data_IF_106747492556
#
_entry.id   IF_106747492556
#
_cell.length_a   1.000
_cell.length_b   1.000
_cell.length_c   1.000
_cell.angle_alpha   90.00
_cell.angle_beta   90.00
_cell.angle_gamma   90.00
#
_symmetry.space_group_name_H-M   'P 1'
#
loop_
_entity.id
_entity.type
_entity.pdbx_description
1 polymer ?
#
# COMPACT_ATOMS: atom_id res chain seq x y z
N UNK A 1 -9.63 -10.21 4.32
CA UNK A 1 -8.16 -9.44 5.07
C UNK A 1 -7.03 -10.39 4.16
N UNK A 2 -6.08 -9.55 4.33
CA UNK A 2 -4.67 -10.42 3.46
C UNK A 2 -3.57 -9.86 5.05
N UNK A 3 -2.42 -10.75 4.90
CA UNK A 3 -1.49 -10.77 6.33
C UNK A 3 -0.57 -10.32 5.51
N UNK A 4 0.46 -9.11 6.57
CA UNK A 4 0.69 -8.04 5.80
C UNK A 4 1.96 -7.71 6.48
N UNK A 5 3.19 -7.24 6.21
CA UNK A 5 4.65 -6.90 6.79
C UNK A 5 4.91 -6.01 6.64
N UNK A 6 4.95 -4.91 7.21
CA UNK A 6 4.89 -3.18 6.98
C UNK A 6 6.14 -2.96 7.32
N UNK A 7 7.06 -2.45 6.96
CA UNK A 7 8.38 -1.80 7.17
C UNK A 7 8.46 -0.27 7.13
N UNK A 8 8.32 0.39 7.80
CA UNK A 8 8.62 1.82 7.35
C UNK A 8 10.32 2.44 6.85
N UNK A 9 9.82 2.67 5.76
CA UNK A 9 11.36 2.99 5.12
C UNK A 9 11.74 4.11 4.93
N UNK A 10 10.97 5.03 5.36
CA UNK A 10 11.27 7.15 5.04
C UNK A 10 10.47 7.79 6.29
N UNK A 11 10.83 8.57 6.63
CA UNK A 11 9.77 9.40 6.88
C UNK A 11 9.96 10.48 6.48
N UNK A 12 8.81 11.23 6.40
CA UNK A 12 8.31 12.93 5.68
C UNK A 12 7.70 14.02 6.28
N UNK A 13 7.39 13.64 7.97
CA UNK A 13 6.94 14.55 9.03
C UNK A 13 8.54 15.98 8.71
N UNK A 14 7.84 17.26 8.65
CA UNK A 14 8.53 17.96 9.44
C UNK A 14 9.34 18.31 10.33
N UNK A 15 8.65 17.49 11.38
CA UNK A 15 9.17 16.89 12.56
C UNK A 15 10.23 16.22 13.33
N UNK A 16 11.58 16.43 13.33
CA UNK A 16 12.54 15.54 13.24
C UNK A 16 12.44 14.32 14.35
N UNK A 17 11.62 13.73 13.97
CA UNK A 17 11.31 12.22 14.59
C UNK A 17 11.51 11.17 14.07
N UNK A 18 12.30 10.46 13.28
CA UNK A 18 13.03 9.09 12.66
C UNK A 18 12.57 8.36 13.18
N UNK A 19 11.22 8.34 14.26
CA UNK A 19 10.97 7.18 15.23
C UNK A 19 10.09 6.28 14.46
N UNK A 20 10.84 4.87 14.43
CA UNK A 20 10.24 4.35 14.05
C UNK A 20 10.58 3.49 12.52
N UNK A 21 11.40 5.06 11.42
CA UNK A 21 12.57 3.99 10.47
C UNK A 21 12.80 2.77 10.94
N UNK A 22 12.49 1.76 9.83
CA UNK A 22 13.11 0.35 10.43
C UNK A 22 12.39 -0.86 11.32
N UNK A 23 11.46 0.31 12.04
CA UNK A 23 10.17 -0.38 12.52
C UNK A 23 9.37 -1.72 11.85
N UNK A 24 9.36 -2.63 11.95
CA UNK A 24 8.47 -3.73 11.15
C UNK A 24 7.26 -3.71 12.37
N UNK A 25 6.23 -4.06 11.27
CA UNK A 25 4.74 -3.87 11.39
C UNK A 25 3.89 -5.28 10.70
N UNK A 26 3.94 -6.45 11.78
CA UNK A 26 3.67 -6.95 11.90
C UNK A 26 1.91 -7.57 11.40
N UNK A 27 0.82 -7.60 10.68
CA UNK A 27 -0.52 -7.84 10.82
C UNK A 27 -1.41 -8.12 9.24
N UNK A 28 -2.67 -7.31 9.87
CA UNK A 28 -3.54 -8.04 8.80
C UNK A 28 -4.05 -6.62 7.90
N UNK A 29 -4.33 -6.62 6.60
CA UNK A 29 -4.92 -5.60 5.86
C UNK A 29 -6.29 -5.56 5.57
N UNK A 30 -6.92 -4.79 6.21
CA UNK A 30 -8.42 -4.57 5.92
C UNK A 30 -8.39 -4.07 4.65
N UNK A 31 -8.19 -3.26 3.94
CA UNK A 31 -8.35 -2.88 2.53
C UNK A 31 -6.81 -2.15 2.11
N UNK A 32 -7.18 -2.70 0.53
CA UNK A 32 -5.83 -2.15 -0.16
C UNK A 32 -5.72 -0.76 0.22
N UNK A 33 -4.08 -0.12 0.40
CA UNK A 33 -4.41 1.50 0.13
C UNK A 33 -4.60 2.10 -0.91
N UNK A 34 -5.36 3.43 -0.95
CA UNK A 34 -5.84 3.81 -2.05
C UNK A 34 -5.55 5.15 -1.59
N UNK A 35 -5.31 5.95 -2.28
CA UNK A 35 -4.68 7.56 -2.51
C UNK A 35 -6.04 8.12 -1.96
N UNK A 36 -5.71 9.14 -1.19
CA UNK A 36 -6.65 9.97 -0.85
C UNK A 36 -7.76 9.48 0.46
N UNK A 37 -6.85 8.19 1.02
CA UNK A 37 -7.72 7.21 2.11
C UNK A 37 -6.72 6.78 3.14
N UNK A 38 -6.97 7.09 4.40
CA UNK A 38 -6.39 6.08 5.35
C UNK A 38 -5.81 4.84 5.14
N UNK A 39 -4.37 4.52 5.75
CA UNK A 39 -4.06 3.24 5.13
C UNK A 39 -4.18 2.55 6.69
N UNK A 40 -5.10 1.26 6.89
CA UNK A 40 -5.40 0.23 8.12
C UNK A 40 -4.61 -0.98 8.16
N UNK A 41 -3.96 -1.03 8.95
CA UNK A 41 -2.83 -2.47 9.42
C UNK A 41 -3.21 -2.42 10.96
N UNK A 42 -3.47 -3.93 11.28
CA UNK A 42 -3.71 -4.40 12.84
C UNK A 42 -2.78 -5.26 13.13
N UNK A 43 -2.41 -4.96 14.44
CA UNK A 43 -1.01 -5.65 14.94
C UNK A 43 -1.21 -6.61 16.31
N UNK A 44 -2.46 -6.33 16.75
CA UNK A 44 -2.54 -6.65 18.52
C UNK A 44 -3.94 -7.75 17.71
N UNK A 45 -3.41 -9.27 18.46
CA UNK A 45 -4.72 -9.87 18.97
C UNK A 45 -6.01 -9.37 19.31
N UNK A 46 -6.36 -8.15 19.61
CA UNK A 46 -7.50 -7.41 19.57
C UNK A 46 -7.90 -6.77 18.33
N UNK A 47 -7.19 -6.68 17.68
CA UNK A 47 -7.52 -5.66 16.50
C UNK A 47 -7.57 -4.41 16.52
N UNK A 48 -6.11 -3.95 17.36
CA UNK A 48 -6.10 -2.34 17.17
C UNK A 48 -5.01 -2.09 16.29
N UNK A 49 -5.43 -0.80 15.66
CA UNK A 49 -5.38 0.28 14.44
C UNK A 49 -4.11 0.73 14.34
N UNK A 50 -3.36 0.08 13.43
CA UNK A 50 -1.66 0.98 14.02
C UNK A 50 -0.90 2.34 13.39
N UNK A 51 -1.76 1.97 12.11
CA UNK A 51 -1.18 2.87 10.41
C UNK A 51 -2.63 3.47 10.62
N UNK A 52 -3.12 4.80 10.45
CA UNK A 52 -4.03 5.00 9.90
C UNK A 52 -4.29 6.63 8.73
N UNK A 53 -2.66 6.58 8.54
CA UNK A 53 -2.64 7.90 7.96
C UNK A 53 -2.89 8.03 6.40
N UNK A 54 -3.53 8.87 5.86
CA UNK A 54 -3.89 9.40 4.62
C UNK A 54 -2.39 8.64 3.31
N UNK A 55 -2.99 8.25 2.43
CA UNK A 55 -2.42 7.85 1.74
C UNK A 55 -1.97 8.89 0.24
N UNK A 56 -0.71 9.02 0.60
CA UNK A 56 -0.16 10.05 -0.88
C UNK A 56 -0.35 9.49 -2.33
N UNK A 57 0.53 7.89 -2.16
CA UNK A 57 0.49 7.72 -3.45
C UNK A 57 1.21 6.42 -3.35
N UNK A 58 0.53 5.47 -3.75
CA UNK A 58 0.33 3.61 -4.06
C UNK A 58 1.84 3.39 -5.04
N UNK A 59 3.13 3.06 -4.95
CA UNK A 59 3.72 2.46 -5.82
C UNK A 59 4.30 0.78 -5.62
N UNK A 60 3.34 0.19 -7.05
CA UNK A 60 3.34 -1.30 -6.54
C UNK A 60 4.52 -2.08 -7.89
N UNK A 61 4.96 -3.04 -7.24
CA UNK A 61 5.39 -3.57 -8.34
C UNK A 61 4.86 -4.81 -9.19
N UNK A 62 4.65 -4.65 -10.67
CA UNK A 62 3.27 -4.97 -11.19
C UNK A 62 2.97 -6.91 -11.78
N UNK A 63 3.95 -7.60 -10.68
CA UNK A 63 3.80 -8.83 -10.27
C UNK A 63 4.10 -9.26 -8.74
N UNK A 64 4.49 -8.36 -7.88
CA UNK A 64 5.00 -8.48 -6.75
C UNK A 64 4.20 -8.88 -5.65
N UNK A 65 4.55 -9.41 -4.79
CA UNK A 65 4.05 -9.43 -3.45
C UNK A 65 4.38 -8.14 -2.87
N UNK A 66 5.15 -6.98 -2.99
CA UNK A 66 5.27 -5.51 -2.35
C UNK A 66 4.66 -4.86 -3.31
N UNK A 67 4.33 -3.79 -2.19
CA UNK A 67 4.10 -2.15 -2.33
C UNK A 67 4.55 -1.35 -1.85
N UNK A 68 4.87 -0.63 -2.45
CA UNK A 68 5.23 0.60 -1.62
C UNK A 68 4.12 2.09 -1.34
N UNK A 69 3.87 2.38 -0.44
CA UNK A 69 3.21 3.51 0.29
C UNK A 69 3.24 4.28 1.01
N UNK A 70 3.49 5.58 0.09
CA UNK A 70 3.73 7.04 0.32
C UNK A 70 2.53 7.70 1.29
N UNK A 71 2.16 7.73 2.33
CA UNK A 71 1.68 8.84 3.48
C UNK A 71 1.80 9.78 3.27
N UNK A 72 0.87 10.89 4.23
CA UNK A 72 1.22 12.23 4.78
C UNK A 72 2.64 12.29 4.97
N UNK A 73 3.19 11.55 5.88
CA UNK A 73 4.05 11.59 7.08
C UNK A 73 5.29 10.42 6.83
N UNK A 74 5.29 9.45 6.22
CA UNK A 74 5.86 8.50 6.02
C UNK A 74 5.90 7.49 4.57
N UNK A 75 7.13 6.92 4.28
CA UNK A 75 6.64 5.56 3.40
C UNK A 75 7.34 4.30 4.02
N UNK A 76 6.19 3.67 4.10
CA UNK A 76 6.04 1.80 3.80
C UNK A 76 6.17 1.26 3.11
N UNK A 77 6.87 0.13 3.11
CA UNK A 77 7.24 -1.07 2.21
C UNK A 77 6.22 -2.19 2.76
N UNK A 78 4.93 -2.68 1.89
CA UNK A 78 4.14 -4.05 2.53
C UNK A 78 4.53 -4.40 1.87
N UNK A 79 4.69 -6.30 2.46
CA UNK A 79 4.76 -7.19 1.98
C UNK A 79 3.69 -7.30 2.50
N UNK A 80 3.27 -8.67 1.07
CA UNK A 80 1.98 -9.30 1.54
C UNK A 80 2.13 -10.60 1.44
N UNK A 81 1.18 -11.45 2.23
CA UNK A 81 1.47 -12.99 2.72
C UNK A 81 0.42 -13.40 2.34
N UNK A 82 -0.18 -14.23 1.46
CA UNK A 82 -0.87 -14.90 0.91
C UNK A 82 -1.42 -14.31 -0.91
N UNK A 83 -2.76 -14.65 -0.82
CA UNK A 83 -3.18 -14.57 -2.30
C UNK A 83 -4.09 -13.30 -2.58
N UNK A 84 -3.33 -12.10 -3.47
CA UNK A 84 -3.97 -10.87 -3.33
C UNK A 84 -5.55 -10.92 -3.93
N UNK A 85 -6.45 -10.48 -3.05
CA UNK A 85 -7.51 -10.51 -3.38
C UNK A 85 -8.52 -10.08 -4.46
N UNK A 86 -7.40 -9.12 -5.16
CA UNK A 86 -7.89 -8.45 -6.26
C UNK A 86 -7.16 -8.69 -7.52
N UNK A 87 -7.24 -9.07 -8.81
CA UNK A 87 -6.07 -8.30 -9.81
C UNK A 87 -5.45 -7.46 -9.68
N UNK A 88 -4.09 -7.12 -9.69
CA UNK A 88 -3.83 -5.63 -9.88
C UNK A 88 -4.19 -5.39 -10.92
N UNK A 89 -5.08 -4.30 -11.20
CA UNK A 89 -5.18 -3.87 -12.46
C UNK A 89 -3.74 -3.17 -12.96
N UNK A 90 -2.84 -3.42 -13.85
CA UNK A 90 -1.54 -3.31 -14.38
C UNK A 90 -2.24 -1.98 -15.06
N UNK A 91 -1.36 -1.13 -14.64
CA UNK A 91 -1.30 -0.30 -15.92
C UNK A 91 -1.23 -0.03 -16.86
N UNK A 92 -0.69 -1.40 -17.38
CA UNK A 92 -0.95 -1.85 -19.01
C UNK A 92 -2.20 -1.90 -20.10
N UNK A 93 -3.18 -2.29 -18.87
CA UNK A 93 -4.21 -2.81 -19.25
C UNK A 93 -5.43 -1.58 -19.51
N UNK A 94 -4.94 -0.64 -19.29
CA UNK A 94 -5.62 0.88 -19.01
C UNK A 94 -5.50 1.93 -20.34
N UNK A 95 -4.25 1.15 -21.13
CA UNK A 95 -3.70 1.27 -22.33
C UNK A 95 -3.96 1.06 -23.47
N UNK A 96 -3.96 -0.40 -23.25
CA UNK A 96 -4.96 -1.42 -24.21
C UNK A 96 -6.45 -1.01 -24.53
N UNK A 97 -7.03 -0.99 -23.55
CA UNK A 97 -8.63 -0.48 -23.16
C UNK A 97 -8.95 1.00 -24.78
N UNK A 98 -8.40 1.55 -24.56
CA UNK A 98 -7.97 2.75 -25.03
C UNK A 98 -7.56 2.61 -26.93
N UNK A 99 -6.78 1.59 -26.96
CA UNK A 99 -6.45 1.22 -28.50
C UNK A 99 -7.04 -0.06 -28.92
N UNK A 100 -8.12 -0.46 -28.31
CA UNK A 100 -9.18 -1.33 -28.89
C UNK A 100 -10.36 -0.60 -29.33
N UNK A 101 -10.61 0.75 -28.86
CA UNK A 101 -11.60 1.96 -28.58
C UNK A 101 -11.61 2.69 -30.23
N UNK A 102 -10.38 3.05 -30.52
CA UNK A 102 -10.07 3.96 -31.53
C UNK A 102 -9.57 3.38 -32.92
N UNK A 103 -9.79 1.62 -32.72
CA UNK A 103 -9.77 1.01 -34.14
C UNK A 103 -11.24 0.26 -34.36
N UNK A 104 -11.75 1.18 -34.19
CA UNK A 104 -13.24 0.96 -34.35
C UNK A 104 -14.17 2.28 -34.88
N UNK A 105 -13.59 3.03 -34.72
CA UNK A 105 -14.31 4.31 -35.05
C UNK A 105 -13.92 4.46 -37.05
#
# INVERSE_FOLDING_TARGET
MVSVTARKIRDQGSDRSSIGVGRIYTGYLISYPVVGRGMVIFRDPHGHRMITTPVKRVLGEPEGQMIYVETENSVYKLEIHGEPLFPMDRPERAELAEAEAEAKA
#
